data_IF_894517244662
#
_entry.id   IF_894517244662
#
_cell.length_a   1.000
_cell.length_b   1.000
_cell.length_c   1.000
_cell.angle_alpha   90.00
_cell.angle_beta   90.00
_cell.angle_gamma   90.00
#
_symmetry.space_group_name_H-M   'P 1'
#
loop_
_entity.id
_entity.type
_entity.pdbx_description
1 polymer ?
#
# COMPACT_ATOMS: atom_id res chain seq x y z
N UNK A 1 17.46 3.40 -16.07
CA UNK A 1 16.09 2.50 -16.21
C UNK A 1 15.94 2.10 -17.45
N UNK A 2 15.73 0.83 -18.13
CA UNK A 2 15.88 -0.43 -19.33
C UNK A 2 14.69 -0.12 -19.79
N UNK A 3 13.44 -0.15 -19.06
CA UNK A 3 11.80 0.21 -19.68
C UNK A 3 11.61 1.42 -19.34
N UNK A 4 12.32 2.62 -19.78
CA UNK A 4 11.66 4.26 -19.49
C UNK A 4 10.15 4.62 -20.21
N UNK A 5 10.40 4.24 -21.49
CA UNK A 5 8.98 4.52 -22.21
C UNK A 5 8.03 3.62 -21.98
N UNK A 6 7.80 2.45 -21.39
CA UNK A 6 6.68 1.84 -21.46
C UNK A 6 6.33 2.33 -19.74
N UNK A 7 6.94 2.20 -19.03
CA UNK A 7 7.06 2.24 -17.37
C UNK A 7 6.46 3.85 -17.11
N UNK A 8 6.93 4.59 -18.05
CA UNK A 8 6.93 6.25 -18.19
C UNK A 8 4.63 6.29 -18.72
N UNK A 9 4.53 5.72 -19.67
CA UNK A 9 3.33 5.29 -20.44
C UNK A 9 2.36 4.58 -18.87
N UNK A 10 2.41 3.75 -18.71
CA UNK A 10 1.60 3.02 -17.35
C UNK A 10 1.69 4.11 -16.37
N UNK A 11 2.98 4.60 -15.89
CA UNK A 11 2.54 5.63 -14.85
C UNK A 11 1.60 7.01 -15.13
N UNK A 12 1.78 7.16 -16.44
CA UNK A 12 0.68 8.42 -16.37
C UNK A 12 -0.63 7.94 -16.46
N UNK A 13 -0.80 7.08 -17.34
CA UNK A 13 -2.39 6.24 -17.38
C UNK A 13 -2.40 5.88 -15.67
N UNK A 14 -2.69 5.62 -15.11
CA UNK A 14 -2.43 5.34 -13.58
C UNK A 14 -3.13 6.42 -13.10
N UNK A 15 -1.52 7.37 -12.85
CA UNK A 15 -2.00 8.91 -12.27
C UNK A 15 -3.59 9.26 -13.21
N UNK A 16 -3.94 9.33 -14.48
CA UNK A 16 -4.86 9.86 -14.85
C UNK A 16 -6.53 8.95 -14.26
N UNK A 17 -6.32 7.93 -14.37
CA UNK A 17 -7.08 6.63 -13.76
C UNK A 17 -7.55 6.66 -12.32
N UNK A 18 -6.57 6.67 -11.51
CA UNK A 18 -6.74 7.18 -10.13
C UNK A 18 -7.09 8.53 -9.69
N UNK A 19 -7.32 9.41 -10.60
CA UNK A 19 -7.77 10.62 -10.36
C UNK A 19 -8.98 10.49 -10.62
N UNK A 20 -9.47 9.75 -12.12
CA UNK A 20 -10.63 9.65 -12.28
C UNK A 20 -11.40 8.78 -11.20
N UNK A 21 -11.07 7.42 -10.45
CA UNK A 21 -11.16 7.17 -9.72
C UNK A 21 -11.60 7.21 -8.40
N UNK A 22 -10.19 8.18 -7.87
CA UNK A 22 -10.81 8.80 -6.18
C UNK A 22 -11.59 10.41 -6.58
N UNK A 23 -11.63 10.86 -7.38
CA UNK A 23 -12.72 11.75 -7.83
C UNK A 23 -13.60 11.60 -7.79
N UNK A 24 -14.09 10.35 -8.51
CA UNK A 24 -15.33 9.83 -8.42
C UNK A 24 -15.97 9.43 -6.83
N UNK A 25 -15.09 9.00 -5.96
CA UNK A 25 -15.20 8.38 -4.93
C UNK A 25 -15.64 9.39 -3.73
N UNK A 26 -14.68 10.48 -4.08
CA UNK A 26 -14.79 11.34 -2.92
C UNK A 26 -16.00 12.22 -3.39
N UNK A 27 -17.08 12.74 -4.71
CA UNK A 27 -17.86 13.44 -5.22
C UNK A 27 -18.73 12.72 -5.07
N UNK A 28 -19.02 11.81 -5.59
CA UNK A 28 -20.29 10.69 -5.81
C UNK A 28 -21.47 11.53 -4.72
N UNK A 29 -22.60 11.44 -4.81
CA UNK A 29 -23.40 11.52 -3.60
C UNK A 29 -24.70 11.18 -4.02
N UNK A 30 -25.07 10.91 -5.34
CA UNK A 30 -26.68 10.13 -5.82
C UNK A 30 -26.78 9.39 -4.72
N UNK A 31 -27.77 8.88 -4.43
CA UNK A 31 -28.65 8.11 -3.85
C UNK A 31 -29.57 8.15 -2.91
N UNK A 32 -30.15 7.22 -1.99
CA UNK A 32 -31.28 7.26 -1.43
C UNK A 32 -30.62 8.17 0.23
N UNK A 33 -29.16 7.50 0.34
CA UNK A 33 -28.69 7.81 1.94
C UNK A 33 -28.98 6.42 2.47
N UNK A 34 -28.16 6.54 3.36
CA UNK A 34 -28.00 5.62 4.46
C UNK A 34 -29.34 4.79 5.05
N UNK A 35 -29.09 3.51 5.18
CA UNK A 35 -30.31 2.69 5.34
C UNK A 35 -30.01 1.13 5.87
N UNK A 36 -31.01 0.29 6.88
CA UNK A 36 -30.33 -0.59 7.35
C UNK A 36 -31.14 -1.78 6.38
N UNK A 37 -29.84 -2.76 6.12
CA UNK A 37 -30.29 -4.10 5.28
C UNK A 37 -29.72 -5.91 6.01
N UNK A 38 -31.01 -6.54 5.79
CA UNK A 38 -30.52 -7.65 6.97
C UNK A 38 -29.86 -8.39 5.83
N UNK A 39 -28.26 -8.99 6.11
CA UNK A 39 -27.78 -9.49 5.54
C UNK A 39 -28.26 -11.31 5.17
N UNK A 40 -27.36 -11.95 4.48
CA UNK A 40 -27.69 -13.33 4.01
C UNK A 40 -27.63 -14.03 5.24
N UNK A 41 -26.72 -13.49 6.60
CA UNK A 41 -26.89 -14.16 8.14
C UNK A 41 -27.48 -13.39 9.12
N UNK A 42 -28.58 -12.90 8.50
CA UNK A 42 -29.54 -12.36 9.35
C UNK A 42 -29.28 -10.99 10.29
N UNK A 43 -27.84 -10.96 10.27
CA UNK A 43 -27.14 -9.26 10.89
C UNK A 43 -27.41 -8.19 10.51
N UNK A 44 -27.68 -7.00 10.84
CA UNK A 44 -28.48 -6.08 10.67
C UNK A 44 -27.12 -5.10 9.97
N UNK A 45 -26.71 -4.59 9.37
CA UNK A 45 -26.13 -3.78 8.44
C UNK A 45 -26.23 -2.84 7.89
N UNK A 46 -25.95 -1.18 8.34
CA UNK A 46 -25.78 0.16 7.76
C UNK A 46 -25.78 0.22 6.45
N UNK A 47 -25.70 0.38 5.61
CA UNK A 47 -25.44 0.63 4.33
C UNK A 47 -25.12 1.80 3.80
N UNK A 48 -24.12 2.28 3.41
CA UNK A 48 -23.64 3.73 2.64
C UNK A 48 -24.73 4.58 2.04
N UNK A 49 -25.38 3.82 1.16
CA UNK A 49 -26.51 4.80 0.09
C UNK A 49 -26.43 5.38 -0.80
N UNK A 50 -24.83 5.80 -0.99
CA UNK A 50 -24.29 7.10 -1.71
C UNK A 50 -23.39 6.56 -2.55
N UNK A 51 -23.56 7.42 -3.64
CA UNK A 51 -22.25 7.33 -5.09
C UNK A 51 -21.79 5.93 -5.70
N UNK A 52 -20.75 5.72 -5.67
CA UNK A 52 -19.97 4.34 -6.04
C UNK A 52 -19.73 3.86 -4.76
N UNK A 53 -19.51 4.28 -3.87
CA UNK A 53 -20.27 3.33 -2.79
C UNK A 53 -21.03 2.35 -1.96
N UNK A 54 -22.18 3.36 -2.99
CA UNK A 54 -23.84 3.32 -2.21
C UNK A 54 -23.93 1.54 -1.68
N UNK A 55 -23.31 0.55 -2.48
CA UNK A 55 -23.65 -0.46 -1.84
C UNK A 55 -23.04 -1.14 -0.97
N UNK A 56 -22.26 -0.54 -0.05
CA UNK A 56 -21.04 -0.83 0.96
C UNK A 56 -21.56 -0.56 1.95
N UNK A 57 -20.77 -1.02 3.30
CA UNK A 57 -21.24 -0.83 4.62
C UNK A 57 -20.64 0.35 5.17
N UNK A 58 -21.47 1.37 5.87
CA UNK A 58 -21.38 3.01 5.77
C UNK A 58 -19.44 3.06 6.35
N UNK A 59 -19.87 2.13 7.15
CA UNK A 59 -17.74 2.08 7.89
C UNK A 59 -16.73 2.22 6.77
N UNK A 60 -16.95 0.88 5.68
CA UNK A 60 -15.92 0.64 4.99
C UNK A 60 -16.23 1.79 3.75
N UNK A 61 -17.08 2.12 3.45
CA UNK A 61 -17.24 3.38 2.74
C UNK A 61 -16.47 4.72 2.98
N UNK A 62 -16.82 4.86 4.05
CA UNK A 62 -16.11 6.04 4.68
C UNK A 62 -14.43 5.61 4.83
N UNK A 63 -14.25 4.74 5.06
CA UNK A 63 -12.60 4.33 4.86
C UNK A 63 -12.12 4.41 3.43
N UNK A 64 -12.71 4.09 2.50
CA UNK A 64 -12.45 3.90 0.99
C UNK A 64 -12.51 5.45 0.96
N UNK A 65 -13.74 6.62 1.11
CA UNK A 65 -13.72 8.09 0.74
C UNK A 65 -12.13 8.53 1.36
N UNK A 66 -12.16 8.13 2.72
CA UNK A 66 -10.73 8.63 3.30
C UNK A 66 -9.22 8.35 2.37
N UNK A 67 -9.47 6.71 2.04
CA UNK A 67 -8.36 6.17 1.20
C UNK A 67 -7.87 7.06 -0.25
N UNK A 68 -9.36 7.43 -0.75
CA UNK A 68 -9.23 8.22 -1.95
C UNK A 68 -8.62 9.86 -1.88
N UNK A 69 -9.19 9.87 -0.98
CA UNK A 69 -8.52 11.22 -0.56
C UNK A 69 -6.77 11.44 -0.36
N UNK A 70 -6.51 10.20 1.00
CA UNK A 70 -5.18 10.44 0.58
C UNK A 70 -4.54 9.95 -1.42
N UNK A 71 -4.92 8.67 -1.74
CA UNK A 71 -4.49 8.65 -3.18
C UNK A 71 -4.57 9.66 -3.96
N UNK A 72 -5.67 10.51 -3.71
CA UNK A 72 -5.40 11.62 -4.60
C UNK A 72 -4.66 12.68 -4.55
N UNK A 73 -3.98 13.17 -3.24
CA UNK A 73 -3.36 14.27 -2.48
C UNK A 73 -1.92 14.20 -2.21
N UNK A 74 -1.93 12.73 -2.07
CA UNK A 74 -0.74 12.08 -1.87
C UNK A 74 0.20 11.19 -2.34
N UNK A 75 -0.52 10.00 -2.59
CA UNK A 75 -0.08 9.33 -3.10
C UNK A 75 0.27 9.14 -4.95
N UNK A 76 -0.12 10.23 -5.59
CA UNK A 76 -0.56 10.05 -6.85
C UNK A 76 0.35 11.25 -7.00
N UNK A 77 0.84 12.34 -6.42
CA UNK A 77 1.24 13.52 -6.49
C UNK A 77 3.22 12.53 -6.33
N UNK A 78 3.04 12.24 -5.14
CA UNK A 78 4.10 11.04 -5.04
C UNK A 78 4.68 10.43 -5.83
N UNK A 79 3.77 9.28 -6.60
CA UNK A 79 4.01 8.42 -8.06
C UNK A 79 4.75 9.10 -9.23
N UNK A 80 4.25 10.91 -9.43
CA UNK A 80 4.37 11.27 -10.47
C UNK A 80 5.98 11.98 -10.31
N UNK A 81 6.56 12.50 -9.15
CA UNK A 81 7.45 13.12 -8.29
C UNK A 81 8.83 11.60 -8.48
N UNK A 82 8.24 10.58 -8.02
CA UNK A 82 9.15 9.90 -7.71
C UNK A 82 9.25 9.25 -9.52
N UNK A 83 8.78 9.13 -10.10
CA UNK A 83 8.29 9.02 -11.70
C UNK A 83 9.67 9.99 -12.38
N UNK A 84 9.87 11.20 -12.06
CA UNK A 84 10.37 12.54 -12.82
C UNK A 84 11.96 12.29 -11.91
N UNK A 85 12.33 11.79 -10.93
CA UNK A 85 13.63 11.18 -10.82
C UNK A 85 14.23 10.02 -10.96
N UNK A 86 13.19 9.10 -11.47
CA UNK A 86 13.30 8.13 -11.89
C UNK A 86 13.92 7.83 -12.91
N UNK A 87 13.57 9.16 -13.70
CA UNK A 87 13.45 9.12 -15.38
C UNK A 87 15.04 9.85 -15.72
N UNK A 88 15.18 10.94 -14.25
CA UNK A 88 16.77 11.84 -14.35
C UNK A 88 17.66 10.52 -14.01
N UNK A 89 17.47 9.25 -13.86
CA UNK A 89 18.59 8.53 -13.08
C UNK A 89 19.07 7.99 -12.14
N UNK A 90 18.17 8.96 -11.49
CA UNK A 90 18.49 8.85 -9.85
C UNK A 90 17.99 7.18 -9.18
N UNK A 91 18.69 6.65 -8.78
CA UNK A 91 18.68 5.18 -7.99
C UNK A 91 17.27 5.07 -6.83
N UNK A 92 17.38 6.56 -5.85
CA UNK A 92 16.58 6.97 -5.45
C UNK A 92 15.16 6.80 -5.72
N UNK A 93 15.14 7.45 -6.85
CA UNK A 93 13.55 8.22 -7.45
C UNK A 93 13.08 6.84 -7.62
N UNK A 94 13.73 5.44 -8.61
CA UNK A 94 13.42 4.04 -9.02
C UNK A 94 12.76 3.58 -7.62
N UNK A 95 13.46 3.64 -6.52
CA UNK A 95 13.28 2.65 -5.71
C UNK A 95 11.93 3.55 -4.96
N UNK A 96 12.04 4.83 -4.93
CA UNK A 96 10.39 5.65 -4.50
C UNK A 96 9.61 5.35 -5.13
N UNK A 97 9.75 4.81 -7.06
CA UNK A 97 8.43 4.42 -8.12
C UNK A 97 7.86 3.14 -7.50
N UNK A 98 9.30 2.28 -7.56
CA UNK A 98 8.31 0.60 -7.30
C UNK A 98 7.80 0.55 -6.20
N UNK A 99 7.73 1.31 -4.50
CA UNK A 99 6.88 1.31 -3.67
C UNK A 99 5.70 1.86 -3.75
N UNK A 100 6.08 2.93 -4.80
CA UNK A 100 4.39 3.60 -5.13
C UNK A 100 3.68 2.71 -6.04
N UNK A 101 4.32 2.23 -6.88
CA UNK A 101 3.53 1.45 -8.00
C UNK A 101 2.81 -0.07 -6.95
N UNK A 102 3.98 -0.69 -6.26
CA UNK A 102 3.03 -1.41 -4.79
C UNK A 102 2.07 -1.28 -4.18
N UNK A 103 2.03 0.52 -3.87
CA UNK A 103 1.03 0.92 -3.36
C UNK A 103 -0.56 0.83 -3.99
N UNK A 104 -0.23 1.11 -5.16
CA UNK A 104 -1.31 1.46 -6.46
C UNK A 104 -1.89 -0.11 -6.54
N UNK A 105 -0.98 -1.04 -6.92
CA UNK A 105 -1.25 -2.02 -7.05
C UNK A 105 -1.94 -2.90 -5.83
N UNK A 106 -1.57 -2.69 -4.83
CA UNK A 106 -2.06 -3.11 -3.70
C UNK A 106 -3.70 -2.55 -3.63
N UNK A 107 -3.77 -1.14 -3.39
CA UNK A 107 -4.74 -0.54 -3.50
C UNK A 107 -5.88 -0.89 -4.27
N UNK A 108 -5.50 -1.30 -5.65
CA UNK A 108 -6.78 -1.36 -7.04
C UNK A 108 -6.97 -3.20 -7.00
N UNK A 109 -5.78 -3.88 -6.24
CA UNK A 109 -6.57 -5.32 -6.05
C UNK A 109 -7.46 -5.51 -4.94
N UNK A 110 -7.71 -4.66 -3.87
CA UNK A 110 -8.75 -4.92 -3.06
C UNK A 110 -9.61 -3.93 -3.61
N UNK A 111 -10.28 -2.93 -4.66
CA UNK A 111 -10.89 -2.37 -5.47
C UNK A 111 -11.74 -3.50 -6.31
N UNK A 112 -11.07 -4.06 -6.59
CA UNK A 112 -11.22 -5.29 -7.96
C UNK A 112 -12.13 -6.56 -6.66
N UNK A 113 -11.25 -6.78 -5.49
CA UNK A 113 -11.67 -7.82 -4.94
C UNK A 113 -12.37 -7.79 -3.53
N UNK A 114 -12.65 -6.55 -3.33
CA UNK A 114 -13.70 -5.96 -2.08
C UNK A 114 -15.00 -4.90 -2.39
N UNK A 115 -14.36 -4.33 -3.57
CA UNK A 115 -15.59 -3.02 -4.04
C UNK A 115 -16.68 -3.88 -4.26
N UNK A 116 -17.84 -3.19 -3.88
CA UNK A 116 -19.01 -3.76 -4.42
C UNK A 116 -19.11 -3.34 -5.86
N UNK A 117 -19.67 -4.00 -6.48
CA UNK A 117 -19.93 -3.95 -8.43
C UNK A 117 -20.03 -2.60 -8.75
N UNK A 118 -19.51 -1.55 -9.67
CA UNK A 118 -19.86 0.05 -9.66
C UNK A 118 -19.23 0.28 -10.89
N UNK A 119 -19.57 1.63 -11.95
CA UNK A 119 -19.42 2.12 -13.12
C UNK A 119 -17.42 1.83 -13.24
N UNK A 120 -17.01 2.06 -12.00
CA UNK A 120 -15.35 1.97 -12.29
C UNK A 120 -14.89 0.69 -12.11
N UNK A 121 -15.69 -0.48 -12.59
CA UNK A 121 -15.08 -1.83 -12.61
C UNK A 121 -13.69 -2.10 -13.13
N UNK A 122 -14.31 -1.77 -14.66
CA UNK A 122 -12.98 -1.25 -15.56
C UNK A 122 -11.94 -0.50 -15.30
N UNK A 123 -12.26 0.30 -15.18
CA UNK A 123 -10.90 1.69 -14.70
C UNK A 123 -9.59 0.73 -13.53
N UNK A 124 -11.20 -0.01 -12.38
CA UNK A 124 -10.24 -0.84 -11.37
C UNK A 124 -8.90 -2.07 -12.35
N UNK A 125 -9.88 -2.57 -12.94
CA UNK A 125 -9.34 -3.36 -13.91
C UNK A 125 -7.79 -3.34 -14.63
N UNK A 126 -8.29 -2.07 -15.35
CA UNK A 126 -7.01 -1.69 -15.73
C UNK A 126 -6.12 -0.57 -15.31
N UNK A 127 -6.36 -0.28 -14.11
CA UNK A 127 -5.55 0.49 -13.04
C UNK A 127 -4.51 -0.61 -12.23
N UNK A 128 -5.20 -2.06 -11.77
CA UNK A 128 -4.50 -2.89 -11.47
C UNK A 128 -3.65 -3.64 -12.45
N UNK A 129 -3.84 -3.76 -13.42
CA UNK A 129 -3.01 -4.27 -14.68
C UNK A 129 -2.11 -3.55 -15.37
N UNK A 130 -2.36 -1.63 -15.15
CA UNK A 130 -0.99 -1.14 -15.32
C UNK A 130 -0.14 -0.89 -13.96
N UNK A 131 -0.46 -0.90 -12.66
CA UNK A 131 0.13 -0.99 -11.66
C UNK A 131 1.28 -1.68 -10.98
N UNK A 132 0.41 -3.54 -11.71
CA UNK A 132 1.64 -4.44 -11.99
C UNK A 132 2.41 -4.72 -12.84
N UNK A 133 2.22 -4.31 -13.87
CA UNK A 133 3.43 -4.38 -14.67
C UNK A 133 4.10 -3.36 -14.75
N UNK A 134 3.70 -2.41 -14.47
CA UNK A 134 4.98 -1.04 -14.14
C UNK A 134 5.39 -1.19 -13.28
N UNK A 135 4.95 -2.14 -11.84
CA UNK A 135 5.69 -2.62 -11.11
C UNK A 135 6.69 -3.37 -11.17
N UNK A 136 6.22 -4.10 -11.80
CA UNK A 136 7.26 -5.48 -12.41
C UNK A 136 8.12 -5.08 -13.43
N UNK A 137 8.30 -4.59 -14.33
CA UNK A 137 9.28 -3.77 -15.24
C UNK A 137 10.36 -3.21 -14.37
N UNK A 138 9.81 -1.81 -13.33
CA UNK A 138 10.85 -1.47 -12.59
C UNK A 138 11.41 -2.25 -12.06
N UNK A 139 10.67 -3.13 -10.74
CA UNK A 139 11.43 -4.29 -9.90
C UNK A 139 12.53 -4.55 -10.62
N UNK A 140 12.26 -5.45 -11.95
CA UNK A 140 13.25 -6.09 -13.02
C UNK A 140 13.91 -5.01 -13.51
N UNK A 141 14.02 -4.08 -13.49
CA UNK A 141 15.42 -3.52 -13.77
C UNK A 141 16.50 -3.02 -12.64
N UNK A 142 15.55 -3.07 -11.61
CA UNK A 142 16.44 -2.77 -10.19
C UNK A 142 17.48 -3.89 -9.63
N UNK A 143 16.51 -5.28 -10.03
CA UNK A 143 17.14 -6.59 -9.68
C UNK A 143 18.35 -7.01 -10.48
N UNK A 144 18.40 -6.92 -11.23
CA UNK A 144 19.80 -6.71 -12.19
C UNK A 144 20.85 -5.71 -11.70
N UNK A 145 20.39 -4.71 -11.04
CA UNK A 145 21.85 -3.85 -10.38
C UNK A 145 21.90 -4.63 -9.39
N UNK A 146 23.55 -4.45 -9.14
CA UNK A 146 24.05 -5.04 -7.44
C UNK A 146 23.73 -3.83 -6.68
N UNK A 147 22.66 -3.47 -6.02
CA UNK A 147 21.93 -2.29 -5.38
C UNK A 147 23.05 -2.66 -4.14
N UNK A 148 23.63 -3.60 -3.48
CA UNK A 148 24.64 -3.49 -2.21
C UNK A 148 25.21 -2.66 -1.94
N UNK A 149 26.21 -2.21 -2.84
CA UNK A 149 27.13 -1.38 -3.90
C UNK A 149 26.82 0.40 -3.35
N UNK A 150 25.61 0.52 -3.51
CA UNK A 150 25.15 1.44 -3.58
C UNK A 150 25.17 1.84 -1.79
N UNK A 151 24.94 1.08 -1.27
CA UNK A 151 24.38 1.63 0.57
C UNK A 151 25.75 1.53 1.02
N UNK A 152 25.76 2.42 2.13
CA UNK A 152 26.75 3.06 3.10
C UNK A 152 27.03 1.38 3.99
N UNK A 153 28.23 1.13 4.24
CA UNK A 153 28.41 -0.16 5.10
C UNK A 153 27.70 0.15 6.56
N UNK A 154 27.70 1.19 6.98
CA UNK A 154 27.06 1.55 8.33
C UNK A 154 25.38 1.40 8.36
N UNK A 155 24.91 1.59 7.09
CA UNK A 155 23.05 1.41 6.97
C UNK A 155 22.83 0.27 8.36
N UNK A 156 22.10 0.58 8.91
CA UNK A 156 21.66 0.77 10.49
C UNK A 156 20.50 -1.09 10.41
N UNK A 157 21.03 -1.94 9.31
CA UNK A 157 20.28 -3.34 8.82
C UNK A 157 19.27 -3.49 9.71
N UNK A 158 20.25 -3.97 10.70
CA UNK A 158 19.24 -4.61 11.98
C UNK A 158 18.48 -3.98 12.24
N UNK A 159 17.96 -2.16 12.92
CA UNK A 159 16.80 -1.95 12.82
C UNK A 159 15.53 -1.63 12.23
N UNK A 160 16.26 -1.61 10.70
CA UNK A 160 15.68 -1.13 9.37
C UNK A 160 14.44 -2.87 9.00
N UNK A 161 15.26 -4.13 9.38
CA UNK A 161 14.52 -5.07 9.47
C UNK A 161 13.94 -5.50 10.30
N UNK A 162 14.59 -5.52 11.25
CA UNK A 162 14.01 -5.85 12.62
C UNK A 162 12.68 -5.02 12.62
N UNK A 163 12.53 -3.65 12.41
CA UNK A 163 10.88 -3.04 12.19
C UNK A 163 9.96 -3.43 11.32
N UNK A 164 10.84 -4.13 10.24
CA UNK A 164 9.58 -4.89 9.21
C UNK A 164 9.16 -5.80 9.67
N UNK A 165 10.03 -7.01 10.59
CA UNK A 165 10.14 -8.04 10.88
C UNK A 165 9.04 -8.13 11.69
N UNK A 166 8.91 -6.98 12.88
CA UNK A 166 8.51 -6.79 14.25
C UNK A 166 6.78 -5.97 13.35
N UNK A 167 6.60 -5.17 12.63
CA UNK A 167 5.18 -4.62 12.11
C UNK A 167 4.58 -6.12 11.36
N UNK A 168 5.10 -6.81 10.52
CA UNK A 168 4.62 -8.46 10.17
C UNK A 168 4.48 -9.26 10.88
N UNK A 169 4.99 -9.16 12.43
CA UNK A 169 4.42 -10.02 13.12
C UNK A 169 3.42 -9.43 13.88
N UNK A 170 3.29 -8.07 14.40
CA UNK A 170 1.95 -7.55 15.08
C UNK A 170 0.74 -7.18 14.67
N UNK A 171 1.01 -7.26 13.11
CA UNK A 171 -0.51 -6.95 12.59
C UNK A 171 -0.51 -8.37 12.20
N UNK A 172 0.58 -9.40 11.68
CA UNK A 172 -0.01 -10.71 11.37
C UNK A 172 -0.85 -11.55 12.69
N UNK A 173 -0.31 -11.25 13.68
CA UNK A 173 -0.83 -11.45 15.40
C UNK A 173 -2.60 -11.01 15.58
N UNK A 174 -2.51 -9.36 15.05
CA UNK A 174 -3.92 -9.04 14.71
C UNK A 174 -5.09 -9.35 14.30
N UNK A 175 -4.30 -9.68 12.85
CA UNK A 175 -5.32 -10.67 12.05
C UNK A 175 -5.59 -11.90 12.38
N UNK A 176 -4.93 -12.66 13.20
CA UNK A 176 -4.61 -14.14 13.62
C UNK A 176 -5.87 -14.16 14.89
N UNK A 177 -5.96 -13.08 15.39
CA UNK A 177 -7.55 -12.66 16.73
C UNK A 177 -8.66 -12.52 16.24
N UNK A 178 -8.42 -11.64 14.89
CA UNK A 178 -9.78 -11.53 14.07
C UNK A 178 -10.12 -12.93 13.26
N UNK A 179 -9.28 -13.80 13.19
CA UNK A 179 -9.65 -14.98 12.29
C UNK A 179 -9.97 -15.89 12.91
N UNK A 180 -8.99 -16.37 13.50
CA UNK A 180 -8.95 -17.66 14.64
C UNK A 180 -9.91 -18.07 15.27
N UNK A 181 -10.67 -17.14 16.32
CA UNK A 181 -11.91 -17.10 17.57
C UNK A 181 -13.28 -17.79 16.90
N UNK A 182 -13.15 -17.01 15.68
CA UNK A 182 -14.57 -17.50 14.95
C UNK A 182 -14.69 -18.62 14.17
N UNK A 183 -13.24 -18.86 13.82
CA UNK A 183 -13.24 -20.09 12.95
C UNK A 183 -13.18 -21.24 14.18
N UNK A 184 -12.97 -21.33 15.37
CA UNK A 184 -13.07 -22.19 15.85
C UNK A 184 -14.08 -22.49 16.88
N UNK A 185 -15.01 -21.57 16.80
CA UNK A 185 -15.93 -21.28 17.06
C UNK A 185 -17.29 -21.54 15.80
N UNK A 186 -16.88 -21.91 15.13
CA UNK A 186 -17.84 -21.92 13.55
C UNK A 186 -18.61 -21.52 13.58
N UNK A 187 -18.51 -19.91 13.79
CA UNK A 187 -19.05 -18.76 13.48
C UNK A 187 -18.57 -17.89 12.50
N UNK A 188 -19.85 -16.78 11.73
CA UNK A 188 -19.04 -15.95 11.06
C UNK A 188 -18.42 -15.03 11.27
N UNK A 189 -17.58 -14.39 11.78
CA UNK A 189 -17.05 -13.04 12.16
C UNK A 189 -18.11 -11.82 12.03
N UNK A 190 -18.27 -10.98 13.20
CA UNK A 190 -19.14 -10.26 12.95
C UNK A 190 -18.51 -8.84 11.48
N UNK A 191 -17.44 -8.62 11.69
CA UNK A 191 -16.89 -7.44 10.72
C UNK A 191 -16.91 -8.18 9.45
N UNK A 192 -17.34 -9.06 9.69
CA UNK A 192 -17.45 -9.71 8.00
C UNK A 192 -18.85 -8.32 7.21
N UNK A 193 -19.78 -7.69 8.16
CA UNK A 193 -21.21 -6.99 7.59
C UNK A 193 -22.02 -8.56 6.63
N UNK A 194 -22.02 -7.67 5.39
CA UNK A 194 -22.46 -8.51 4.16
C UNK A 194 -21.58 -9.29 3.30
N UNK A 195 -20.26 -8.60 3.53
CA UNK A 195 -19.64 -9.55 2.63
C UNK A 195 -18.92 -10.96 2.45
N UNK A 196 -18.52 -11.34 1.43
CA UNK A 196 -18.40 -12.51 0.99
C UNK A 196 -17.23 -13.37 1.74
N UNK A 197 -15.96 -13.01 2.23
CA UNK A 197 -14.60 -13.11 3.13
C UNK A 197 -13.69 -11.72 3.45
N UNK A 198 -13.17 -12.23 4.23
CA UNK A 198 -12.12 -11.18 5.13
C UNK A 198 -11.12 -11.14 4.28
N UNK A 199 -10.84 -10.02 2.89
CA UNK A 199 -10.26 -9.96 1.84
C UNK A 199 -9.28 -9.27 2.70
N UNK A 200 -9.50 -8.23 3.51
CA UNK A 200 -8.15 -7.48 4.02
C UNK A 200 -6.66 -8.63 4.55
N UNK A 201 -7.42 -9.26 6.07
CA UNK A 201 -6.68 -9.97 6.62
C UNK A 201 -6.17 -11.16 5.94
N UNK A 202 -7.04 -11.92 4.67
CA UNK A 202 -6.42 -12.86 3.86
C UNK A 202 -5.27 -12.41 2.91
N UNK A 203 -5.56 -11.00 1.91
CA UNK A 203 -4.21 -10.48 1.43
C UNK A 203 -3.00 -10.41 2.66
N UNK A 204 -2.99 -9.51 3.36
CA UNK A 204 -1.91 -9.77 4.38
C UNK A 204 -1.25 -10.65 4.65
N UNK A 205 -2.12 -11.45 5.59
CA UNK A 205 -1.70 -12.97 5.82
C UNK A 205 -0.83 -13.76 4.75
N UNK A 206 -1.59 -13.91 3.36
CA UNK A 206 -0.91 -14.41 2.37
C UNK A 206 0.13 -13.93 1.69
N UNK A 207 0.23 -12.49 1.57
CA UNK A 207 1.20 -11.94 0.48
C UNK A 207 1.97 -10.50 1.60
N UNK A 208 1.18 -9.67 1.83
CA UNK A 208 1.87 -8.37 1.66
C UNK A 208 2.31 -7.82 3.56
N UNK A 209 2.02 -8.96 4.77
CA UNK A 209 3.42 -9.41 5.34
C UNK A 209 4.03 -10.53 5.89
N UNK A 210 3.88 -11.58 4.94
CA UNK A 210 5.04 -11.83 4.67
C UNK A 210 6.42 -11.66 3.89
N UNK A 211 5.92 -10.82 2.88
CA UNK A 211 6.80 -10.06 2.14
C UNK A 211 7.56 -9.24 3.14
N UNK A 212 7.21 -8.47 3.88
CA UNK A 212 7.52 -7.22 4.77
C UNK A 212 8.64 -8.15 5.77
N UNK A 213 8.34 -9.49 6.13
CA UNK A 213 9.21 -10.44 6.92
C UNK A 213 10.16 -11.08 6.25
N UNK A 214 10.30 -11.71 4.91
CA UNK A 214 11.12 -12.00 4.28
C UNK A 214 11.78 -10.80 3.90
N UNK A 215 11.53 -9.67 3.61
CA UNK A 215 12.23 -8.43 3.45
C UNK A 215 13.13 -8.32 4.59
N UNK A 216 12.98 -8.20 5.53
CA UNK A 216 13.25 -7.69 7.23
C UNK A 216 14.45 -8.72 6.95
N UNK A 217 14.29 -9.94 6.89
CA UNK A 217 15.46 -11.15 7.18
C UNK A 217 16.29 -10.42 5.80
N UNK A 218 16.33 -10.65 4.72
CA UNK A 218 17.18 -10.59 4.06
C UNK A 218 17.92 -9.30 3.96
N UNK A 219 16.97 -7.87 4.25
CA UNK A 219 18.14 -6.70 4.39
C UNK A 219 18.88 -7.22 5.84
N UNK A 220 18.60 -7.50 7.31
CA UNK A 220 19.33 -7.87 7.81
C UNK A 220 20.90 -9.05 7.40
N UNK A 221 20.22 -10.01 6.74
CA UNK A 221 21.47 -10.91 6.25
C UNK A 221 22.46 -10.00 5.36
N UNK A 222 21.85 -9.09 5.08
CA UNK A 222 22.66 -8.06 3.90
C UNK A 222 22.51 -8.69 3.11
N UNK A 223 21.83 -9.75 2.64
CA UNK A 223 21.78 -10.49 0.96
C UNK A 223 21.60 -9.28 -0.11
N UNK A 224 21.66 -9.47 -1.29
CA UNK A 224 21.83 -8.50 -2.19
C UNK A 224 20.36 -8.23 -2.64
N UNK A 225 19.26 -9.25 -2.42
CA UNK A 225 17.61 -8.85 -2.79
C UNK A 225 17.63 -8.37 -1.42
N UNK A 226 17.97 -8.38 -0.30
CA UNK A 226 17.20 -7.61 1.14
C UNK A 226 17.54 -5.83 0.55
N UNK A 227 18.80 -5.48 0.13
CA UNK A 227 18.46 -3.73 -0.33
C UNK A 227 17.90 -3.35 -1.37
N UNK A 228 17.00 -4.24 -2.35
CA UNK A 228 16.04 -4.07 -2.86
C UNK A 228 14.48 -3.80 -2.43
N UNK A 229 14.39 -5.48 -1.99
CA UNK A 229 13.46 -5.29 -1.10
C UNK A 229 12.49 -4.09 0.34
N UNK A 230 13.83 -4.53 1.22
CA UNK A 230 13.55 -3.41 2.25
C UNK A 230 13.43 -2.00 1.47
N UNK A 231 14.08 -1.08 1.16
CA UNK A 231 13.78 -0.33 0.90
C UNK A 231 12.67 0.23 -0.15
N UNK A 232 11.96 -0.92 -0.62
CA UNK A 232 10.79 -1.01 -1.53
C UNK A 232 9.43 -0.95 -0.88
N UNK A 233 9.44 -1.71 -0.32
CA UNK A 233 8.86 -2.20 1.23
C UNK A 233 8.42 -0.77 2.07
N UNK A 234 9.55 -0.46 2.24
CA UNK A 234 9.34 0.73 3.62
C UNK A 234 8.60 2.49 2.95
N UNK A 235 9.04 2.13 1.42
CA UNK A 235 8.08 3.40 0.66
C UNK A 235 7.17 2.93 0.77
N UNK A 236 6.14 1.45 0.52
CA UNK A 236 5.26 1.33 -0.02
C UNK A 236 4.71 1.75 1.43
N UNK A 237 4.89 0.90 2.47
CA UNK A 237 4.34 1.03 4.09
C UNK A 237 4.10 2.47 4.42
N UNK A 238 5.01 3.29 4.20
CA UNK A 238 4.63 5.01 4.48
C UNK A 238 3.71 5.13 3.30
N UNK A 239 3.31 5.20 2.61
CA UNK A 239 1.74 5.44 1.80
C UNK A 239 0.71 4.57 2.14
N UNK A 240 0.58 3.53 2.47
CA UNK A 240 -0.43 2.42 3.07
C UNK A 240 -0.24 2.80 4.37
N UNK A 241 0.89 3.61 5.59
CA UNK A 241 0.39 4.07 6.95
C UNK A 241 -0.60 5.25 6.86
N UNK A 242 -0.21 5.98 5.83
CA UNK A 242 -0.53 7.49 5.88
C UNK A 242 -2.10 7.34 5.38
N UNK A 243 -2.35 6.15 4.49
CA UNK A 243 -3.74 6.11 3.90
C UNK A 243 -4.50 5.33 5.39
N UNK A 244 -4.09 4.53 5.85
CA UNK A 244 -4.72 3.84 7.06
C UNK A 244 -4.83 4.91 8.02
N UNK A 245 -3.83 5.81 8.36
CA UNK A 245 -4.21 6.80 8.94
C UNK A 245 -5.29 7.77 8.57
N UNK A 246 -5.24 8.34 7.51
CA UNK A 246 -6.69 8.60 6.88
C UNK A 246 -7.61 7.96 7.53
N UNK A 247 -7.97 6.84 6.97
CA UNK A 247 -8.85 6.06 7.22
C UNK A 247 -9.43 5.98 8.51
N UNK A 248 -8.60 6.01 9.23
CA UNK A 248 -8.78 5.95 11.05
C UNK A 248 -9.09 7.47 11.42
N UNK A 249 -8.62 7.90 10.55
CA UNK A 249 -9.29 9.93 10.69
C UNK A 249 -10.78 9.81 10.37
N UNK A 250 -10.96 9.23 8.88
CA UNK A 250 -12.12 9.53 8.65
C UNK A 250 -12.93 8.64 9.43
N UNK A 251 -13.24 7.06 10.02
CA UNK A 251 -13.65 6.82 10.67
C UNK A 251 -14.27 7.90 12.44
N UNK A 252 -13.09 8.02 12.94
CA UNK A 252 -13.63 9.01 13.90
C UNK A 252 -13.86 10.10 14.08
N UNK A 253 -13.92 10.93 12.84
CA UNK A 253 -14.92 12.84 12.35
C UNK A 253 -16.64 11.68 12.04
N UNK A 254 -16.63 10.25 12.07
CA UNK A 254 -18.22 9.76 12.06
C UNK A 254 -18.64 9.27 13.13
N UNK A 255 -17.85 9.23 14.40
CA UNK A 255 -18.15 9.17 15.83
C UNK A 255 -17.74 7.18 15.78
N UNK A 256 -17.33 6.82 14.99
CA UNK A 256 -16.62 4.99 15.37
C UNK A 256 -15.64 4.87 16.49
N UNK A 257 -15.73 4.40 16.99
CA UNK A 257 -14.21 3.82 18.15
C UNK A 257 -12.85 3.59 17.24
N UNK A 258 -12.21 4.47 17.43
CA UNK A 258 -10.56 3.78 16.82
C UNK A 258 -9.89 3.50 17.78
N UNK A 259 -10.23 3.47 19.00
CA UNK A 259 -9.12 3.03 19.87
C UNK A 259 -8.62 1.85 20.07
N UNK A 260 -7.47 1.24 20.40
CA UNK A 260 -6.07 2.68 20.41
C UNK A 260 -5.69 2.57 18.53
N UNK A 261 -6.01 2.11 17.78
CA UNK A 261 -6.10 2.69 16.26
C UNK A 261 -5.26 3.88 16.08
N UNK A 262 -6.01 4.86 16.40
CA UNK A 262 -5.81 5.92 16.16
C UNK A 262 -4.61 6.57 16.64
N UNK A 263 -3.55 5.93 17.99
CA UNK A 263 -2.33 6.19 18.41
C UNK A 263 -1.39 5.59 17.66
N UNK A 264 -1.51 4.28 17.38
CA UNK A 264 -0.79 2.94 16.93
C UNK A 264 -0.53 3.72 15.27
N UNK A 265 -1.46 3.35 14.67
CA UNK A 265 -0.98 3.22 13.31
C UNK A 265 -0.59 4.94 13.10
N UNK A 266 -0.46 5.78 13.10
CA UNK A 266 0.17 7.09 13.13
C UNK A 266 1.61 6.91 13.59
N UNK A 267 1.95 6.39 14.75
CA UNK A 267 3.12 5.94 15.41
C UNK A 267 3.98 4.99 14.75
N UNK A 268 3.60 3.96 13.66
CA UNK A 268 4.47 3.58 12.18
C UNK A 268 4.12 4.00 11.51
N UNK A 269 3.22 4.83 11.21
CA UNK A 269 3.74 5.89 9.67
C UNK A 269 4.74 6.37 9.88
N UNK A 270 4.83 7.23 10.93
CA UNK A 270 6.25 8.74 11.49
C UNK A 270 7.33 7.20 11.61
N UNK A 271 7.13 6.60 12.43
CA UNK A 271 8.48 5.04 12.21
C UNK A 271 8.82 5.46 10.98
N UNK A 272 7.92 4.71 10.00
CA UNK A 272 8.31 3.94 8.24
C UNK A 272 8.90 5.32 7.65
N UNK A 273 8.47 6.04 8.01
CA UNK A 273 9.05 6.91 7.15
C UNK A 273 10.18 7.70 7.54
N UNK A 274 10.32 7.53 8.81
CA UNK A 274 11.96 7.76 9.49
C UNK A 274 13.19 6.70 8.53
N UNK A 275 12.39 5.27 8.79
CA UNK A 275 13.13 4.28 8.37
C UNK A 275 13.44 4.42 7.26
N UNK A 276 12.55 5.00 6.07
CA UNK A 276 12.96 5.49 4.75
C UNK A 276 13.47 6.14 4.44
N UNK A 277 13.68 7.68 5.42
CA UNK A 277 14.29 8.60 5.30
C UNK A 277 16.13 7.99 5.76
N UNK A 278 16.37 7.08 6.99
CA UNK A 278 17.02 6.59 7.12
C UNK A 278 17.42 5.85 5.91
N UNK A 279 17.15 5.35 5.01
CA UNK A 279 17.49 4.10 4.23
C UNK A 279 18.40 4.94 3.01
N UNK A 280 17.27 6.35 2.58
CA UNK A 280 17.68 7.12 1.56
C UNK A 280 18.67 7.42 1.68
N UNK A 281 19.37 8.23 3.17
CA UNK A 281 20.29 9.29 3.90
C UNK A 281 21.89 8.38 3.69
N UNK A 282 21.61 6.92 3.40
CA UNK A 282 22.95 5.90 3.35
C UNK A 282 22.88 5.18 2.34
N UNK A 283 22.19 5.93 1.18
CA UNK A 283 22.61 6.06 -0.30
C UNK A 283 23.49 6.60 -0.62
N UNK A 284 24.59 6.25 -1.27
CA UNK A 284 25.54 6.76 -2.43
C UNK A 284 25.64 6.83 -3.45
N UNK A 285 25.25 7.72 -4.12
CA UNK A 285 25.19 8.09 -5.38
C UNK A 285 26.64 7.98 -6.41
N UNK A 286 27.17 8.05 -5.32
CA UNK A 286 29.39 8.09 -6.03
C UNK A 286 29.46 6.39 -5.86
N UNK A 287 29.45 5.86 -6.83
CA UNK A 287 30.14 4.32 -6.68
C UNK A 287 31.78 5.30 -7.60
N UNK A 288 32.63 4.68 -6.66
CA UNK A 288 33.72 5.51 -7.03
C UNK A 288 33.97 5.28 -8.40
N UNK A 289 34.29 6.09 -9.55
CA UNK A 289 34.55 6.31 -10.72
C UNK A 289 36.05 6.12 -11.39
N UNK A 290 36.99 5.94 -9.89
CA UNK A 290 38.40 5.68 -9.59
C UNK A 290 39.06 4.60 -9.96
N UNK A 291 38.27 3.80 -10.15
CA UNK A 291 38.52 2.08 -10.83
C UNK A 291 38.77 2.36 -12.55
N UNK A 292 38.16 2.56 -13.09
CA UNK A 292 37.98 3.00 -14.36
C UNK A 292 38.86 3.62 -15.62
N UNK A 293 39.72 4.47 -14.63
CA UNK A 293 40.92 5.07 -15.28
C UNK A 293 42.41 4.17 -14.84
N UNK A 294 42.40 3.38 -14.91
CA UNK A 294 44.01 2.93 -14.42
C UNK A 294 44.18 1.21 -14.73
N UNK A 295 43.50 0.90 -15.94
CA UNK A 295 43.40 -0.24 -16.76
C UNK A 295 43.67 0.12 -18.21
#
# INVERSE_FOLDING_TARGET
MKYKKAVSLLVYGISILAIIATTAGIFSKSGPGEYEHISIRGETVTIFGKGIYQDMSADVAIQGIAQDVVTLFIAIPFLLTALYFARKGSLKGRIMLSGSLLYFFLTYLFYLAMAMFNPLFLVYVLLLSASFFAMILTLFSLYFENLSKYFHPRLPVKFLGGFLIFNAVVIGSLWLQVVLPPLFKEVIPIDLDHYTTLIVQGFDLALFLPISFISGICLIKRAPIGYLLGPVYLVFLSLLMTTLTGKITGMALVGVNVIPAIFIIPLINITTILCSIIIFRNMNYKVNRDIEMNI
#
